data_IF_521224837966
#
_entry.id   IF_521224837966
#
_cell.length_a   1.000
_cell.length_b   1.000
_cell.length_c   1.000
_cell.angle_alpha   90.00
_cell.angle_beta   90.00
_cell.angle_gamma   90.00
#
_symmetry.space_group_name_H-M   'P 1'
#
loop_
_entity.id
_entity.type
_entity.pdbx_description
1 polymer ?
#
# COMPACT_ATOMS: atom_id res chain seq x y z
N UNK A 1 9.46 -29.10 -17.05
CA UNK A 1 8.79 -28.62 -15.45
C UNK A 1 8.91 -27.26 -14.88
N UNK A 2 10.69 -27.27 -14.41
CA UNK A 2 10.81 -25.94 -13.45
C UNK A 2 11.46 -25.14 -14.49
N UNK A 3 11.26 -25.15 -15.50
CA UNK A 3 10.93 -23.74 -16.67
C UNK A 3 10.19 -22.94 -16.72
N UNK A 4 8.98 -23.88 -16.76
CA UNK A 4 7.48 -23.32 -16.72
C UNK A 4 6.48 -22.54 -15.76
N UNK A 5 7.36 -23.92 -14.84
CA UNK A 5 7.00 -22.98 -13.37
C UNK A 5 7.46 -21.67 -13.08
N UNK A 6 8.75 -21.20 -13.71
CA UNK A 6 9.47 -20.05 -13.59
C UNK A 6 8.86 -18.91 -14.82
N UNK A 7 8.38 -19.59 -15.87
CA UNK A 7 7.83 -18.64 -16.56
C UNK A 7 6.37 -17.62 -15.69
N UNK A 8 5.93 -18.89 -15.63
CA UNK A 8 4.44 -18.61 -14.76
C UNK A 8 4.62 -17.21 -13.59
N UNK A 9 5.53 -17.67 -12.59
CA UNK A 9 5.88 -16.68 -11.93
C UNK A 9 6.30 -15.50 -12.04
N UNK A 10 6.66 -15.43 -13.05
CA UNK A 10 7.49 -13.91 -13.63
C UNK A 10 6.00 -13.50 -14.26
N UNK A 11 5.57 -14.16 -15.22
CA UNK A 11 3.85 -13.09 -15.51
C UNK A 11 3.10 -13.09 -14.80
N UNK A 12 2.81 -13.65 -13.28
CA UNK A 12 2.14 -13.27 -12.40
C UNK A 12 2.81 -11.62 -11.48
N UNK A 13 4.30 -12.09 -11.45
CA UNK A 13 4.62 -11.24 -10.85
C UNK A 13 4.50 -9.49 -11.94
N UNK A 14 4.75 -9.97 -12.97
CA UNK A 14 4.41 -8.59 -13.81
C UNK A 14 3.10 -8.12 -14.21
N UNK A 15 2.36 -9.12 -13.73
CA UNK A 15 0.63 -8.72 -13.60
C UNK A 15 0.45 -8.07 -12.59
N UNK A 16 0.73 -8.45 -11.19
CA UNK A 16 0.53 -7.67 -10.65
C UNK A 16 1.10 -6.61 -10.49
N UNK A 17 2.14 -6.40 -10.90
CA UNK A 17 3.21 -5.20 -10.60
C UNK A 17 2.51 -3.87 -12.20
N UNK A 18 1.81 -4.48 -12.78
CA UNK A 18 1.15 -3.60 -13.86
C UNK A 18 -0.31 -2.97 -13.13
N UNK A 19 -0.93 -3.90 -13.19
CA UNK A 19 -2.28 -3.31 -12.34
C UNK A 19 -2.58 -2.61 -10.64
N UNK A 20 -1.16 -3.14 -9.83
CA UNK A 20 -0.74 -2.19 -9.03
C UNK A 20 0.10 -0.94 -9.27
N UNK A 21 0.89 -0.86 -10.28
CA UNK A 21 1.30 0.15 -10.77
C UNK A 21 0.71 1.30 -10.86
N UNK A 22 -0.90 1.23 -11.79
CA UNK A 22 -2.00 1.60 -12.18
C UNK A 22 -2.75 2.57 -11.40
N UNK A 23 -3.14 1.34 -10.28
CA UNK A 23 -3.98 1.74 -9.64
C UNK A 23 -2.68 2.71 -8.29
N UNK A 24 -1.66 2.71 -8.20
CA UNK A 24 -0.50 3.72 -7.23
C UNK A 24 -0.46 4.94 -8.05
N UNK A 25 -0.55 4.94 -9.49
CA UNK A 25 -0.76 5.96 -10.46
C UNK A 25 -1.99 7.11 -9.98
N UNK A 26 -3.49 6.47 -9.86
CA UNK A 26 -4.08 6.94 -9.77
C UNK A 26 -4.72 7.39 -8.11
N UNK A 27 -4.56 6.35 -7.32
CA UNK A 27 -4.09 6.95 -6.21
C UNK A 27 -3.57 7.53 -5.04
N UNK A 28 -2.24 7.14 -5.75
CA UNK A 28 -0.66 7.86 -4.82
C UNK A 28 -0.60 6.90 -4.04
N UNK A 29 -1.04 5.51 -3.65
CA UNK A 29 -0.46 4.76 -2.55
C UNK A 29 -0.92 3.05 -2.65
N UNK A 30 -1.81 3.06 -3.31
CA UNK A 30 -1.88 1.25 -3.61
C UNK A 30 -1.43 0.13 -4.43
N UNK A 31 0.03 0.25 -4.23
CA UNK A 31 0.71 -0.21 -5.11
C UNK A 31 0.80 -1.65 -3.90
N UNK A 32 1.22 -2.11 -3.04
CA UNK A 32 1.18 -3.24 -2.13
C UNK A 32 0.17 -3.97 -1.72
N UNK A 33 -0.94 -3.37 -1.31
CA UNK A 33 -2.60 -4.21 -1.62
C UNK A 33 -3.26 -4.36 -2.24
N UNK A 34 -2.22 -3.71 -3.83
CA UNK A 34 -3.10 -4.59 -5.08
C UNK A 34 -2.15 -5.98 -5.62
N UNK A 35 -1.02 -5.83 -5.78
CA UNK A 35 0.07 -6.43 -5.86
C UNK A 35 -0.26 -7.55 -4.98
N UNK A 36 0.01 -7.31 -3.48
CA UNK A 36 -0.21 -8.69 -2.85
C UNK A 36 -1.46 -9.36 -2.96
N UNK A 37 -2.66 -8.72 -3.61
CA UNK A 37 -4.07 -9.61 -4.07
C UNK A 37 -3.73 -10.50 -4.80
N UNK A 38 -2.67 -10.34 -6.19
CA UNK A 38 -2.27 -11.36 -7.31
C UNK A 38 -1.04 -12.47 -6.22
N UNK A 39 -0.02 -11.93 -5.56
CA UNK A 39 1.05 -11.78 -5.13
C UNK A 39 0.65 -13.35 -3.93
N UNK A 40 -0.21 -12.96 -2.81
CA UNK A 40 -0.71 -13.57 -2.00
C UNK A 40 -1.28 -15.20 -2.24
N UNK A 41 -0.97 -15.37 -3.23
CA UNK A 41 -1.53 -17.14 -3.49
C UNK A 41 -0.32 -17.75 -3.76
N UNK A 42 0.67 -17.33 -4.45
CA UNK A 42 1.82 -18.28 -5.64
C UNK A 42 3.13 -17.22 -5.44
N UNK A 43 3.53 -15.90 -4.40
CA UNK A 43 4.86 -15.92 -4.34
C UNK A 43 5.06 -15.74 -2.58
N UNK A 44 6.05 -16.32 -2.45
CA UNK A 44 6.82 -16.53 -0.81
C UNK A 44 6.69 -14.92 -0.22
N UNK A 45 5.70 -14.55 1.26
CA UNK A 45 5.24 -13.25 1.92
C UNK A 45 6.70 -12.60 1.70
N UNK A 46 8.00 -13.40 1.95
CA UNK A 46 9.48 -12.26 2.33
C UNK A 46 9.50 -11.61 0.58
N UNK A 47 9.24 -12.43 -0.30
CA UNK A 47 10.02 -11.77 -1.63
C UNK A 47 8.62 -11.08 -1.51
N UNK A 48 7.10 -11.57 -2.15
CA UNK A 48 5.77 -10.16 -2.32
C UNK A 48 6.09 -9.07 -1.51
N UNK A 49 6.65 -9.02 -0.02
CA UNK A 49 6.61 -7.99 0.92
C UNK A 49 8.08 -6.75 0.11
N UNK A 50 8.85 -7.53 -0.54
CA UNK A 50 10.62 -7.14 -1.04
C UNK A 50 9.79 -6.45 -2.74
N UNK A 51 8.97 -6.90 -3.08
CA UNK A 51 8.58 -6.58 -4.75
C UNK A 51 7.35 -5.51 -4.22
N UNK A 52 6.64 -5.76 -2.98
CA UNK A 52 5.42 -4.92 -3.13
C UNK A 52 6.11 -3.39 -3.13
N UNK A 53 6.98 -3.21 -1.58
CA UNK A 53 7.82 -1.92 -1.38
C UNK A 53 8.66 -1.34 -2.35
N UNK A 54 9.13 -2.33 -3.26
CA UNK A 54 10.30 -1.55 -4.52
C UNK A 54 9.39 -1.49 -5.26
N UNK A 55 7.98 -2.24 -5.82
CA UNK A 55 7.26 -1.64 -6.90
C UNK A 55 6.78 -0.60 -6.51
N UNK A 56 6.35 -0.26 -5.58
CA UNK A 56 5.35 0.89 -4.79
C UNK A 56 7.02 2.24 -4.75
N UNK A 57 7.79 2.14 -4.36
CA UNK A 57 8.98 3.44 -4.03
C UNK A 57 9.16 3.42 -5.61
N UNK A 58 9.76 2.04 -6.64
CA UNK A 58 9.96 2.45 -8.05
C UNK A 58 8.47 3.68 -9.00
N UNK A 59 7.06 2.84 -8.37
CA UNK A 59 6.28 3.94 -9.03
C UNK A 59 5.86 5.31 -8.50
N UNK A 60 6.50 5.21 -6.90
CA UNK A 60 6.78 6.68 -6.34
C UNK A 60 7.07 7.60 -6.67
N UNK A 61 8.68 6.92 -7.39
CA UNK A 61 9.88 8.16 -8.01
C UNK A 61 9.19 8.29 -9.24
N UNK A 62 8.72 7.55 -10.02
CA UNK A 62 8.36 7.99 -11.28
C UNK A 62 7.44 9.19 -11.23
N UNK A 63 6.13 8.93 -10.41
CA UNK A 63 5.48 10.25 -9.98
C UNK A 63 5.70 11.42 -9.69
N UNK A 64 6.92 11.04 -8.66
CA UNK A 64 7.61 12.29 -8.24
C UNK A 64 8.47 13.29 -9.38
N UNK A 65 9.26 12.63 -10.13
CA UNK A 65 9.52 13.29 -11.53
C UNK A 65 8.30 13.62 -12.62
N UNK A 66 7.46 12.69 -12.83
CA UNK A 66 6.76 13.18 -13.96
C UNK A 66 5.44 14.04 -13.63
N UNK A 67 5.06 14.37 -12.39
CA UNK A 67 4.16 14.65 -11.38
C UNK A 67 4.29 15.78 -10.87
N UNK A 68 3.60 16.97 -10.91
CA UNK A 68 4.10 18.24 -9.97
C UNK A 68 2.82 17.62 -8.70
N UNK A 69 3.70 17.99 -7.57
CA UNK A 69 3.24 17.32 -6.02
C UNK A 69 3.27 18.49 -5.18
N UNK A 70 1.84 18.72 -4.52
CA UNK A 70 1.93 19.77 -3.55
C UNK A 70 2.58 19.35 -2.87
N UNK A 71 2.92 20.48 -1.49
CA UNK A 71 3.56 20.13 -0.74
C UNK A 71 3.07 20.69 0.63
N UNK A 72 2.42 20.77 1.39
CA UNK A 72 2.33 21.10 2.52
C UNK A 72 3.00 20.79 3.89
N UNK A 73 3.91 21.42 4.17
CA UNK A 73 4.76 20.72 5.09
C UNK A 73 4.35 20.98 6.47
N UNK A 74 3.40 21.52 6.89
CA UNK A 74 2.92 21.50 7.83
C UNK A 74 1.90 20.33 8.18
N UNK A 75 1.16 19.84 7.11
CA UNK A 75 0.34 18.59 7.22
C UNK A 75 1.12 17.45 7.23
N UNK A 76 2.01 17.36 6.60
CA UNK A 76 2.96 16.15 6.05
C UNK A 76 3.61 15.61 7.25
N UNK A 77 4.58 17.13 7.88
CA UNK A 77 5.39 16.41 8.69
C UNK A 77 4.93 15.37 9.98
N UNK A 78 3.66 15.65 10.54
CA UNK A 78 3.47 14.74 11.99
C UNK A 78 3.23 13.50 11.12
N UNK A 79 2.47 12.83 10.05
CA UNK A 79 2.53 11.86 9.45
C UNK A 79 3.88 11.18 9.30
N UNK A 80 5.31 11.90 8.94
CA UNK A 80 6.33 11.38 8.60
C UNK A 80 7.26 10.88 9.79
N UNK A 81 6.83 11.86 10.00
CA UNK A 81 7.51 12.32 11.94
C UNK A 81 7.37 10.47 12.56
N UNK A 82 5.80 10.09 12.64
CA UNK A 82 5.02 9.25 13.38
C UNK A 82 5.16 7.93 12.28
N UNK A 83 6.02 7.86 10.99
CA UNK A 83 5.99 6.95 9.83
C UNK A 83 7.58 6.38 9.99
N UNK A 84 8.25 7.44 10.51
CA UNK A 84 9.95 7.01 10.17
C UNK A 84 10.06 6.20 11.73
N UNK A 85 9.16 6.65 12.88
CA UNK A 85 9.11 5.36 14.19
C UNK A 85 8.42 4.14 13.57
N UNK A 86 7.53 4.50 12.83
CA UNK A 86 6.48 3.09 12.42
C UNK A 86 7.21 2.14 11.77
N UNK A 87 8.44 2.71 10.71
CA UNK A 87 8.91 1.98 9.73
C UNK A 87 9.66 0.52 10.39
N UNK A 88 10.80 0.74 11.21
CA UNK A 88 11.72 0.14 11.82
C UNK A 88 10.74 -0.47 12.61
N UNK A 89 10.29 -0.57 13.20
CA UNK A 89 8.93 -1.31 14.51
C UNK A 89 8.09 -2.28 13.10
N UNK A 90 7.89 -1.94 12.05
CA UNK A 90 7.21 -2.70 10.86
C UNK A 90 8.43 -3.76 10.55
N UNK A 91 9.30 -3.38 10.12
CA UNK A 91 10.34 -3.95 10.04
C UNK A 91 10.84 -5.53 10.99
N UNK A 92 10.61 -4.72 12.34
CA UNK A 92 11.53 -5.75 13.20
C UNK A 92 10.35 -6.71 13.42
N UNK A 93 8.78 -6.25 13.07
CA UNK A 93 7.70 -7.08 13.85
C UNK A 93 7.74 -7.98 12.50
N UNK A 94 8.10 -8.12 11.26
CA UNK A 94 7.96 -8.87 10.20
C UNK A 94 8.29 -10.48 10.39
N UNK A 95 9.29 -10.92 11.01
CA UNK A 95 9.86 -11.89 10.97
C UNK A 95 8.74 -13.24 12.31
N UNK A 96 7.97 -11.91 13.00
CA UNK A 96 7.38 -12.33 14.73
C UNK A 96 6.15 -12.35 14.24
N UNK A 97 5.69 -12.03 13.06
CA UNK A 97 3.66 -11.79 13.11
C UNK A 97 3.41 -12.68 12.27
N UNK A 98 2.06 -13.17 12.78
CA UNK A 98 1.75 -14.01 12.02
C UNK A 98 0.88 -13.11 10.67
N UNK A 99 1.40 -13.67 9.54
CA UNK A 99 1.36 -13.09 8.53
C UNK A 99 -0.47 -13.39 8.09
N UNK A 100 -0.88 -14.41 8.40
CA UNK A 100 -2.60 -14.64 8.29
C UNK A 100 -3.43 -13.95 8.78
N UNK A 101 -2.89 -13.89 10.11
CA UNK A 101 -3.96 -13.04 11.01
C UNK A 101 -4.01 -11.50 11.13
N UNK A 102 -2.35 -11.10 10.96
CA UNK A 102 -2.29 -9.19 9.94
C UNK A 102 -3.37 -9.08 9.13
N UNK A 103 -2.94 -10.37 7.72
CA UNK A 103 -4.06 -9.89 7.03
C UNK A 103 -5.32 -9.94 6.96
N UNK A 104 -5.95 -10.74 8.14
CA UNK A 104 -7.67 -10.66 8.62
C UNK A 104 -7.64 -9.91 9.19
N UNK A 105 -6.72 -9.08 9.94
CA UNK A 105 -7.10 -7.72 10.81
C UNK A 105 -7.27 -6.68 9.68
N UNK A 106 -6.52 -6.65 8.93
CA UNK A 106 -6.42 -5.46 8.25
C UNK A 106 -7.22 -5.78 7.19
N UNK A 107 -7.69 -6.90 6.29
CA UNK A 107 -9.04 -7.33 5.45
C UNK A 107 -10.17 -6.97 5.98
N UNK A 108 -10.11 -7.03 7.13
CA UNK A 108 -11.60 -7.23 8.32
C UNK A 108 -12.31 -5.47 8.33
N UNK A 109 -10.81 -4.93 8.93
CA UNK A 109 -10.68 -3.22 8.61
C UNK A 109 -11.27 -2.50 7.54
N UNK A 110 -10.82 -3.17 6.68
CA UNK A 110 -10.91 -2.41 5.24
C UNK A 110 -12.14 -2.79 4.80
N UNK A 111 -12.89 -3.86 4.66
CA UNK A 111 -14.10 -5.01 4.22
C UNK A 111 -15.21 -4.23 5.33
N UNK A 112 -15.18 -3.62 6.16
CA UNK A 112 -16.24 -3.60 7.43
C UNK A 112 -16.11 -1.72 7.25
N UNK A 113 -14.93 -0.82 6.90
CA UNK A 113 -15.20 0.97 6.85
C UNK A 113 -15.09 1.16 5.89
N UNK A 114 -14.64 0.70 4.44
CA UNK A 114 -14.76 1.23 3.42
C UNK A 114 -16.03 1.10 2.57
N UNK A 115 -16.90 -0.11 2.75
CA UNK A 115 -17.82 0.18 2.26
C UNK A 115 -19.06 1.03 3.07
N UNK A 116 -19.21 0.73 4.34
CA UNK A 116 -19.46 1.97 4.80
C UNK A 116 -19.37 3.54 4.67
N UNK A 117 -17.99 3.79 4.47
CA UNK A 117 -17.70 4.84 4.22
C UNK A 117 -18.18 5.53 2.36
N UNK A 118 -18.27 4.60 1.69
CA UNK A 118 -18.91 4.53 0.46
C UNK A 118 -20.56 4.95 0.42
N UNK A 119 -21.41 4.03 1.60
CA UNK A 119 -22.90 3.88 1.34
C UNK A 119 -23.22 5.53 2.22
N UNK A 120 -22.15 5.93 3.15
CA UNK A 120 -22.37 7.27 4.28
C UNK A 120 -22.50 8.24 3.28
N UNK A 121 -23.52 8.85 2.73
CA UNK A 121 -23.62 10.24 2.29
C UNK A 121 -22.83 11.85 2.82
N UNK A 122 -22.66 11.33 4.22
CA UNK A 122 -21.88 12.46 4.59
C UNK A 122 -21.27 11.71 5.68
N UNK A 123 -20.22 11.86 5.37
CA UNK A 123 -18.60 11.30 6.30
C UNK A 123 -19.10 12.53 7.17
N UNK A 124 -18.89 12.08 8.82
CA UNK A 124 -18.73 13.10 10.24
C UNK A 124 -17.30 13.24 9.81
N UNK A 125 -16.91 14.65 9.13
CA UNK A 125 -15.42 15.61 9.46
C UNK A 125 -14.81 15.31 10.65
N UNK A 126 -13.96 14.55 11.11
CA UNK A 126 -12.90 14.16 12.44
C UNK A 126 -12.53 15.32 12.50
N UNK A 127 -12.46 16.53 13.37
CA UNK A 127 -11.87 17.76 13.63
C UNK A 127 -11.13 17.38 14.98
N UNK A 128 -11.00 16.38 15.92
CA UNK A 128 -10.78 16.28 16.92
C UNK A 128 -9.30 15.59 16.49
N UNK A 129 -8.19 15.63 17.61
CA UNK A 129 -7.06 14.83 17.27
C UNK A 129 -5.69 15.38 17.10
N UNK A 130 -5.96 16.55 15.70
CA UNK A 130 -5.43 17.17 14.99
C UNK A 130 -3.85 16.82 14.50
N UNK A 131 -2.64 17.36 14.86
CA UNK A 131 -0.80 16.69 14.63
C UNK A 131 -0.78 16.07 15.11
N UNK A 132 -1.14 15.55 16.59
CA UNK A 132 -0.72 14.50 17.23
C UNK A 132 -1.88 12.98 16.59
N UNK A 133 -3.13 13.03 16.30
CA UNK A 133 -3.33 11.61 15.99
C UNK A 133 -2.75 11.79 14.19
N UNK A 134 -3.00 12.51 13.65
CA UNK A 134 -2.01 12.44 12.28
C UNK A 134 -0.67 12.08 12.32
N UNK A 135 -0.05 12.40 13.80
CA UNK A 135 1.53 11.46 14.11
C UNK A 135 1.04 10.23 14.40
N UNK A 136 0.13 9.31 15.13
CA UNK A 136 -0.32 8.10 15.21
C UNK A 136 -0.62 7.03 13.98
N UNK A 137 -1.63 8.03 13.00
CA UNK A 137 -1.71 7.13 12.17
C UNK A 137 -0.80 7.18 10.96
N UNK A 138 0.30 7.97 11.00
CA UNK A 138 1.29 8.26 10.19
C UNK A 138 2.52 7.24 10.60
N UNK A 139 2.21 6.53 11.85
CA UNK A 139 2.90 5.90 13.00
C UNK A 139 2.72 4.46 12.62
N UNK A 140 1.32 4.38 12.41
CA UNK A 140 0.61 2.89 12.00
C UNK A 140 1.05 2.62 10.49
N UNK A 141 0.51 3.76 9.86
CA UNK A 141 1.23 3.55 8.26
C UNK A 141 2.42 3.04 7.75
N UNK A 142 2.86 3.87 8.89
CA UNK A 142 4.51 3.06 8.89
C UNK A 142 4.70 1.86 9.32
N UNK A 143 4.10 1.38 10.15
CA UNK A 143 4.27 -0.01 10.60
C UNK A 143 3.75 -0.92 9.63
N UNK A 144 2.80 -0.83 8.91
CA UNK A 144 2.25 -1.47 8.04
C UNK A 144 3.18 -1.54 6.64
N UNK A 145 3.74 -0.35 6.36
CA UNK A 145 4.80 -0.16 5.38
C UNK A 145 5.80 -1.14 5.36
N UNK A 146 6.76 -0.80 6.66
CA UNK A 146 7.48 -2.08 7.17
C UNK A 146 6.97 -3.50 7.09
N UNK A 147 5.66 -3.97 7.10
CA UNK A 147 5.08 -5.56 6.71
C UNK A 147 4.95 -5.71 5.42
N UNK A 148 5.22 -5.06 4.33
CA UNK A 148 4.81 -5.35 3.26
C UNK A 148 4.13 -4.10 1.95
N UNK A 149 4.97 -3.02 2.78
CA UNK A 149 4.63 -2.18 1.73
C UNK A 149 3.04 -1.55 2.01
N UNK A 150 1.99 -1.23 2.57
CA UNK A 150 0.75 -1.45 3.02
C UNK A 150 0.51 -0.05 3.41
N UNK A 151 1.46 1.23 2.91
CA UNK A 151 2.29 2.28 4.20
C UNK A 151 0.92 3.25 4.08
N UNK A 152 0.01 3.37 2.56
CA UNK A 152 -1.25 4.56 2.80
C UNK A 152 -2.40 4.20 2.91
N UNK A 153 -2.45 2.61 3.56
CA UNK A 153 -4.02 2.02 3.65
C UNK A 153 -4.72 3.12 4.80
N UNK A 154 -4.09 3.60 5.88
CA UNK A 154 -4.74 3.74 6.79
C UNK A 154 -4.66 5.25 6.94
N UNK A 155 -3.37 6.16 6.56
CA UNK A 155 -3.00 7.58 5.95
C UNK A 155 -4.29 7.87 4.93
N UNK A 156 -4.49 7.13 4.14
CA UNK A 156 -5.94 7.65 2.98
C UNK A 156 -7.03 7.46 3.96
N UNK A 157 -7.59 7.07 4.59
CA UNK A 157 -8.78 6.52 5.34
C UNK A 157 -8.82 7.54 6.28
N UNK A 158 -7.73 7.90 6.90
CA UNK A 158 -7.58 9.13 7.99
C UNK A 158 -8.19 10.62 7.06
N UNK A 159 -6.96 11.01 5.91
CA UNK A 159 -7.34 12.07 5.66
C UNK A 159 -8.81 12.16 4.88
N UNK A 160 -9.67 11.15 4.64
CA UNK A 160 -10.83 11.04 3.93
C UNK A 160 -11.69 11.86 5.01
N UNK A 161 -10.95 10.88 6.60
CA UNK A 161 -12.40 11.14 7.45
C UNK A 161 -12.27 12.83 7.92
N UNK A 162 -11.08 13.14 7.53
CA UNK A 162 -10.78 14.85 8.32
C UNK A 162 -10.96 15.59 6.79
N UNK A 163 -11.68 14.88 5.89
CA UNK A 163 -12.68 15.52 4.62
C UNK A 163 -11.58 16.62 4.06
N UNK A 164 -10.41 15.77 3.95
CA UNK A 164 -9.24 17.29 2.75
C UNK A 164 -9.90 16.87 1.39
N UNK A 165 -9.11 18.04 0.56
CA UNK A 165 -9.85 18.05 -0.24
C UNK A 165 -8.90 17.03 -1.30
N UNK A 166 -9.22 16.44 -2.18
CA UNK A 166 -8.53 15.43 -3.73
C UNK A 166 -7.18 15.98 -3.65
N UNK A 167 -6.70 16.65 -3.87
CA UNK A 167 -5.59 17.40 -4.08
C UNK A 167 -4.58 17.11 -3.11
N UNK A 168 -4.77 17.87 -2.27
CA UNK A 168 -4.45 17.66 -0.83
C UNK A 168 -4.17 16.29 -0.16
N UNK A 169 -5.44 15.54 -0.14
CA UNK A 169 -5.21 14.51 0.29
C UNK A 169 -4.20 13.60 -0.36
N UNK A 170 -4.29 13.48 -1.86
CA UNK A 170 -3.30 12.80 -2.53
C UNK A 170 -2.45 13.08 -2.86
N UNK A 171 -1.59 14.40 -2.77
CA UNK A 171 -0.83 14.93 -2.47
C UNK A 171 0.44 14.66 -1.05
N UNK A 172 -0.54 14.84 0.02
CA UNK A 172 -0.06 14.17 1.65
C UNK A 172 0.15 12.49 1.28
N UNK A 173 -0.29 12.05 0.58
CA UNK A 173 -0.60 10.14 0.47
C UNK A 173 0.71 10.41 -0.49
N UNK A 174 0.89 10.58 -1.16
CA UNK A 174 2.30 10.29 -2.06
C UNK A 174 3.54 10.46 -2.09
N UNK A 175 3.62 11.89 -0.97
CA UNK A 175 4.91 12.38 -0.54
C UNK A 175 4.96 11.51 0.86
N UNK A 176 3.92 11.11 2.06
CA UNK A 176 3.98 10.31 2.85
C UNK A 176 4.94 8.78 2.28
N UNK A 177 4.07 8.20 1.27
CA UNK A 177 4.43 6.73 0.82
C UNK A 177 5.47 6.92 0.48
N UNK A 178 6.51 8.36 -0.45
CA UNK A 178 7.55 8.08 -1.09
C UNK A 178 8.79 7.79 0.23
N UNK A 179 8.03 8.35 1.08
CA UNK A 179 9.06 8.48 2.44
C UNK A 179 9.33 7.08 2.95
N UNK A 180 8.12 6.68 3.27
CA UNK A 180 8.27 5.46 4.18
C UNK A 180 8.52 4.64 3.28
N UNK A 181 8.21 3.92 1.65
CA UNK A 181 9.03 3.37 0.96
C UNK A 181 10.37 3.21 0.89
N UNK A 182 10.71 4.80 1.08
CA UNK A 182 11.98 4.93 0.99
C UNK A 182 12.81 3.96 1.96
N UNK A 183 12.46 4.37 3.47
CA UNK A 183 12.83 4.51 4.33
C UNK A 183 13.14 2.47 4.86
N UNK A 184 11.65 2.09 3.98
CA UNK A 184 11.23 0.89 3.97
C UNK A 184 12.69 0.02 3.16
N UNK A 185 12.40 -0.01 2.28
CA UNK A 185 13.46 -0.70 1.27
C UNK A 185 14.81 -0.02 1.69
N UNK A 186 15.70 1.07 2.06
CA UNK A 186 16.68 1.13 2.51
C UNK A 186 17.09 0.08 3.70
N UNK A 187 15.92 0.15 4.80
CA UNK A 187 16.48 -1.39 6.03
C UNK A 187 16.40 -2.53 5.41
N UNK A 188 15.38 -2.64 4.10
CA UNK A 188 15.74 -4.20 3.53
C UNK A 188 16.82 -4.49 3.16
N UNK A 189 17.80 -3.62 2.48
CA UNK A 189 18.94 -3.20 2.09
C UNK A 189 19.98 -4.03 3.30
N UNK A 190 19.72 -3.28 4.27
CA UNK A 190 20.62 -3.03 5.49
C UNK A 190 20.86 -4.08 6.22
N UNK A 191 19.44 -4.62 6.42
CA UNK A 191 18.71 -5.87 6.85
C UNK A 191 19.34 -7.36 6.14
N UNK A 192 19.92 -7.35 4.72
CA UNK A 192 19.98 -8.35 4.54
C UNK A 192 19.04 -8.83 3.47
N UNK A 193 17.39 -8.09 3.84
CA UNK A 193 16.07 -9.10 3.17
C UNK A 193 16.34 -9.34 2.03
N UNK A 194 17.03 -8.54 1.09
CA UNK A 194 16.63 -8.34 -0.35
C UNK A 194 18.02 -8.84 -0.57
N UNK A 195 17.64 -10.12 -1.56
CA UNK A 195 19.15 -10.97 -2.01
C UNK A 195 19.54 -10.96 -2.89
N UNK A 196 20.38 -11.64 -3.76
CA UNK A 196 20.30 -11.25 -5.09
C UNK A 196 19.82 -12.40 -5.89
N UNK A 197 19.45 -13.28 -5.44
CA UNK A 197 18.20 -14.17 -6.59
C UNK A 197 16.62 -13.04 -6.98
N UNK A 198 16.68 -11.82 -5.99
CA UNK A 198 15.81 -11.23 -6.47
C UNK A 198 15.58 -10.50 -7.35
N UNK A 199 16.82 -10.35 -7.54
CA UNK A 199 17.29 -8.78 -8.56
C UNK A 199 16.63 -9.20 -10.02
N UNK A 200 16.55 -10.36 -10.57
CA UNK A 200 15.75 -10.49 -11.89
C UNK A 200 14.00 -10.02 -11.65
N UNK A 201 13.36 -10.37 -10.59
CA UNK A 201 12.11 -10.23 -10.29
C UNK A 201 11.74 -8.37 -10.03
N UNK A 202 12.99 -8.09 -9.39
CA UNK A 202 12.86 -6.58 -8.85
C UNK A 202 13.21 -5.75 -10.86
N UNK A 203 13.98 -6.06 -11.49
CA UNK A 203 13.90 -5.69 -12.82
C UNK A 203 12.49 -6.08 -13.43
N UNK A 204 11.83 -6.81 -13.38
CA UNK A 204 10.68 -7.01 -14.25
C UNK A 204 9.60 -6.10 -13.29
N UNK A 205 9.48 -5.99 -12.22
CA UNK A 205 8.73 -5.01 -11.13
C UNK A 205 8.66 -3.61 -11.55
N UNK A 206 9.94 -3.27 -11.84
CA UNK A 206 10.59 -1.69 -12.39
C UNK A 206 10.20 -1.73 -13.57
N UNK A 207 10.25 -2.33 -15.05
CA UNK A 207 9.95 -2.10 -16.33
C UNK A 207 8.15 -2.05 -16.47
N UNK A 208 7.30 -3.50 -15.49
CA UNK A 208 6.40 -3.41 -15.69
C UNK A 208 5.79 -2.07 -14.70
N UNK A 209 6.24 -1.85 -13.92
CA UNK A 209 5.69 -0.23 -13.60
C UNK A 209 5.19 1.12 -14.28
N UNK A 210 6.10 1.08 -15.32
CA UNK A 210 6.76 2.67 -15.51
C UNK A 210 5.47 2.87 -16.14
N UNK A 211 5.01 2.14 -17.27
CA UNK A 211 3.78 2.10 -18.58
C UNK A 211 2.40 2.95 -17.08
N UNK A 212 1.84 2.22 -16.45
CA UNK A 212 0.92 1.94 -15.54
C UNK A 212 0.69 3.08 -14.75
N UNK A 213 1.55 3.53 -14.16
CA UNK A 213 1.72 4.62 -13.31
C UNK A 213 1.56 5.52 -13.76
N UNK A 214 2.08 5.97 -14.82
CA UNK A 214 1.65 7.07 -15.93
C UNK A 214 0.27 7.18 -16.43
N UNK A 215 -0.07 6.27 -16.66
CA UNK A 215 -1.48 6.44 -17.08
C UNK A 215 -2.24 6.21 -16.29
N UNK A 216 -2.23 5.72 -15.08
CA UNK A 216 -3.05 6.32 -13.73
C UNK A 216 -3.12 7.29 -13.15
N UNK A 217 -1.96 7.98 -13.00
CA UNK A 217 -1.69 9.30 -12.82
C UNK A 217 -2.51 10.37 -13.89
N UNK A 218 -2.09 9.80 -15.16
CA UNK A 218 -3.11 10.72 -16.29
C UNK A 218 -4.32 10.82 -16.25
N UNK A 219 -5.00 9.76 -15.88
CA UNK A 219 -6.74 9.05 -15.78
C UNK A 219 -6.98 10.04 -14.27
N UNK A 220 -6.03 10.34 -12.97
CA UNK A 220 -6.71 10.93 -11.71
C UNK A 220 -7.10 12.39 -12.48
N UNK A 221 -6.51 12.97 -13.07
CA UNK A 221 -6.61 14.44 -13.57
C UNK A 221 -7.99 14.73 -14.00
N UNK A 222 -8.74 13.91 -14.93
CA UNK A 222 -10.04 13.77 -15.10
C UNK A 222 -10.95 13.18 -14.32
N UNK A 223 -10.84 12.54 -13.46
CA UNK A 223 -11.79 12.10 -11.93
C UNK A 223 -12.16 13.62 -11.49
N UNK A 224 -13.90 13.44 -11.08
CA UNK A 224 -14.34 14.22 -9.90
C UNK A 224 -13.56 14.03 -8.55
N UNK A 225 -14.27 14.32 -7.51
CA UNK A 225 -13.96 13.93 -6.11
C UNK A 225 -14.50 13.12 -5.66
N UNK A 226 -16.33 13.10 -6.14
CA UNK A 226 -16.82 12.01 -5.64
C UNK A 226 -16.09 10.86 -6.31
N UNK A 227 -15.69 10.78 -7.86
CA UNK A 227 -15.22 9.20 -8.41
C UNK A 227 -13.94 8.99 -7.81
N UNK A 228 -13.39 9.64 -7.42
CA UNK A 228 -11.86 9.52 -6.68
C UNK A 228 -12.10 8.38 -5.48
N UNK A 229 -12.74 9.54 -4.33
CA UNK A 229 -13.25 8.50 -3.50
C UNK A 229 -13.66 6.77 -3.49
N UNK A 230 -14.54 6.99 -4.19
CA UNK A 230 -15.56 5.62 -4.92
C UNK A 230 -14.40 4.47 -5.24
N UNK A 231 -13.60 5.16 -6.37
CA UNK A 231 -12.59 4.50 -6.80
C UNK A 231 -11.16 4.02 -5.55
N UNK A 232 -10.92 4.64 -4.88
CA UNK A 232 -10.26 4.44 -3.69
C UNK A 232 -10.65 3.50 -2.41
N UNK A 233 -12.04 3.85 -2.19
CA UNK A 233 -12.26 3.00 -1.41
C UNK A 233 -13.09 1.57 -1.83
N UNK A 234 -13.54 1.81 -3.04
CA UNK A 234 -13.72 0.59 -3.92
C UNK A 234 -12.11 -0.22 -3.58
N UNK A 235 -11.52 0.42 -4.45
CA UNK A 235 -9.94 -0.49 -4.37
C UNK A 235 -9.47 -1.15 -2.71
N UNK A 236 -9.99 -0.41 -1.86
CA UNK A 236 -9.62 -0.60 -0.38
C UNK A 236 -10.41 -1.71 -0.06
N UNK A 237 -11.49 -1.94 -0.78
CA UNK A 237 -12.41 -2.95 -0.17
C UNK A 237 -12.63 -4.29 -1.38
N UNK A 238 -11.87 -4.12 -2.11
CA UNK A 238 -11.62 -5.22 -2.58
C UNK A 238 -10.02 -6.13 -2.56
N UNK A 239 -9.17 -5.24 -2.44
CA UNK A 239 -7.81 -5.20 -1.67
C UNK A 239 -7.64 -6.15 0.20
N UNK A 240 -8.93 -5.64 1.03
CA UNK A 240 -9.34 -5.87 1.93
C UNK A 240 -10.15 -7.76 1.82
N UNK A 241 -10.83 -7.62 0.81
CA UNK A 241 -11.59 -9.10 0.66
C UNK A 241 -10.14 -9.81 0.32
N UNK A 242 -10.03 -9.97 -1.17
CA UNK A 242 -8.40 -10.54 -1.09
C UNK A 242 -7.51 -10.94 0.03
N UNK A 243 -7.30 -9.66 0.55
CA UNK A 243 -6.70 -10.25 1.88
C UNK A 243 -7.63 -11.46 3.08
N UNK A 244 -8.77 -11.33 3.55
CA UNK A 244 -9.39 -12.12 4.05
C UNK A 244 -9.35 -13.28 3.17
N UNK A 245 -9.74 -13.47 1.91
CA UNK A 245 -9.65 -14.71 1.15
C UNK A 245 -8.95 -15.76 1.22
N UNK A 246 -7.58 -14.70 1.02
CA UNK A 246 -6.02 -15.58 1.42
C UNK A 246 -5.60 -15.77 2.98
N UNK A 247 -6.31 -15.53 4.07
CA UNK A 247 -5.90 -15.20 4.72
C UNK A 247 -6.59 -16.07 6.19
N UNK A 248 -8.44 -16.49 6.00
CA UNK A 248 -8.91 -17.10 6.68
C UNK A 248 -9.33 -18.15 6.61
N UNK A 249 -9.04 -18.76 5.43
CA UNK A 249 -8.85 -20.22 5.37
C UNK A 249 -7.55 -21.00 5.94
N UNK A 250 -6.95 -20.47 6.30
CA UNK A 250 -5.42 -20.74 6.96
C UNK A 250 -5.63 -20.73 8.27
N UNK A 251 -6.17 -19.64 8.75
CA UNK A 251 -7.13 -19.32 10.65
C UNK A 251 -7.64 -20.57 10.71
N UNK A 252 -8.65 -20.85 9.90
CA UNK A 252 -9.83 -21.77 10.40
C UNK A 252 -8.70 -22.95 10.31
N UNK A 253 -8.38 -23.42 9.60
CA UNK A 253 -7.44 -24.92 9.67
C UNK A 253 -6.18 -24.84 10.89
N UNK A 254 -6.05 -23.85 11.59
CA UNK A 254 -5.32 -23.92 12.39
C UNK A 254 -6.18 -23.76 14.08
N UNK A 255 -7.62 -23.97 13.47
CA UNK A 255 -8.26 -23.81 14.99
C UNK A 255 -8.31 -22.43 15.66
N UNK A 256 -7.87 -21.83 15.19
CA UNK A 256 -8.08 -20.22 16.11
C UNK A 256 -9.43 -19.70 15.83
N UNK A 257 -10.30 -20.10 14.99
CA UNK A 257 -11.40 -19.51 14.49
C UNK A 257 -12.65 -20.56 15.23
N UNK A 258 -12.49 -21.70 15.70
CA UNK A 258 -13.22 -22.90 16.30
C UNK A 258 -13.71 -22.86 17.29
#
# INVERSE_FOLDING_TARGET
MASALDSSLYLIVALGAIVAGFVQGLSGFAFGLVAMSFWAWTVDPRLAAVLATFGGLTGQVIAAVTVRRGFDRALLLPFVLGGLVGVPLGVWLLPRLDVPLFKACLGGLLVLWCPAMLMARNLPRVKAGGRAADGVVGLIGGVCGGLGGFTGALPTLWCTLRGLEKDVQRSVIQNFNLSMLLVTFSVYLGTGLVGVPMLPLLGIVALAVLVPVLLGARLYVGISETAFRQVVLGLLTLSGMALLVSSVPVLFARGLLS
#
